data_IF_942861970133
#
_entry.id   IF_942861970133
#
_cell.length_a   1.000
_cell.length_b   1.000
_cell.length_c   1.000
_cell.angle_alpha   90.00
_cell.angle_beta   90.00
_cell.angle_gamma   90.00
#
_symmetry.space_group_name_H-M   'P 1'
#
loop_
_entity.id
_entity.type
_entity.pdbx_description
1 polymer ?
#
# COMPACT_ATOMS: atom_id res chain seq x y z
N UNK A 1 23.12 -6.02 -5.30
CA UNK A 1 22.45 -6.46 -6.42
C UNK A 1 20.97 -5.51 -6.82
N UNK A 2 20.99 -4.65 -7.71
CA UNK A 2 19.45 -3.70 -7.75
C UNK A 2 18.71 -5.19 -8.12
N UNK A 3 17.28 -5.27 -7.66
CA UNK A 3 16.65 -6.39 -7.67
C UNK A 3 15.78 -6.08 -8.93
N UNK A 4 15.28 -6.44 -10.14
CA UNK A 4 14.38 -6.45 -11.19
C UNK A 4 13.02 -6.19 -10.63
N UNK A 5 12.80 -5.01 -11.56
CA UNK A 5 11.26 -4.89 -10.77
C UNK A 5 10.25 -5.53 -11.75
N UNK A 6 9.27 -6.08 -10.68
CA UNK A 6 8.71 -7.19 -11.45
C UNK A 6 7.53 -6.12 -12.25
N UNK A 7 6.56 -7.07 -12.75
CA UNK A 7 5.80 -6.62 -13.78
C UNK A 7 4.16 -6.82 -13.15
N UNK A 8 3.29 -5.97 -12.94
CA UNK A 8 1.79 -6.15 -13.05
C UNK A 8 1.22 -5.67 -14.04
N UNK A 9 0.26 -6.70 -14.79
CA UNK A 9 -0.84 -6.25 -15.88
C UNK A 9 -2.25 -6.78 -15.23
N UNK A 10 -3.26 -5.46 -15.15
CA UNK A 10 -4.36 -5.55 -15.11
C UNK A 10 -5.38 -4.85 -16.36
N UNK A 11 -6.18 -4.94 -16.37
CA UNK A 11 -7.53 -5.09 -16.74
C UNK A 11 -8.21 -3.62 -16.47
N UNK A 12 -8.36 -2.83 -17.66
CA UNK A 12 -9.04 -1.42 -16.85
C UNK A 12 -9.93 -1.24 -18.08
N UNK A 13 -11.61 -0.68 -17.74
CA UNK A 13 -12.29 -0.53 -18.17
C UNK A 13 -11.72 1.25 -19.13
N UNK A 14 -12.87 1.27 -20.38
CA UNK A 14 -12.22 2.38 -20.93
C UNK A 14 -12.47 3.65 -20.78
N UNK A 15 -13.42 4.20 -19.56
CA UNK A 15 -13.08 5.33 -18.71
C UNK A 15 -11.69 5.61 -18.24
N UNK A 16 -11.18 4.49 -17.47
CA UNK A 16 -10.16 4.69 -16.89
C UNK A 16 -9.06 4.66 -18.03
N UNK A 17 -8.81 4.04 -19.08
CA UNK A 17 -8.07 3.82 -19.99
C UNK A 17 -8.00 5.77 -20.55
N UNK A 18 -8.82 6.16 -20.97
CA UNK A 18 -8.85 7.20 -21.82
C UNK A 18 -8.38 8.38 -20.64
N UNK A 19 -8.48 8.48 -19.51
CA UNK A 19 -7.91 9.26 -18.79
C UNK A 19 -6.08 8.84 -18.46
N UNK A 20 -5.99 7.73 -18.16
CA UNK A 20 -4.48 7.14 -18.01
C UNK A 20 -3.75 7.51 -19.11
N UNK A 21 -4.12 6.80 -20.21
CA UNK A 21 -3.41 6.88 -21.86
C UNK A 21 -2.66 8.45 -22.03
N UNK A 22 -2.84 9.69 -21.99
CA UNK A 22 -2.12 10.83 -21.72
C UNK A 22 -1.13 11.04 -20.53
N UNK A 23 -1.35 10.25 -19.79
CA UNK A 23 -0.33 10.78 -18.35
C UNK A 23 1.09 10.52 -18.71
N UNK A 24 1.79 11.48 -18.97
CA UNK A 24 3.46 11.62 -18.71
C UNK A 24 3.49 10.78 -17.49
N UNK A 25 4.91 9.73 -18.24
CA UNK A 25 5.42 8.55 -17.11
C UNK A 25 4.52 7.86 -16.41
N UNK A 26 3.21 7.15 -17.49
CA UNK A 26 2.28 6.23 -16.57
C UNK A 26 2.42 5.49 -15.14
N UNK A 27 3.65 4.45 -15.57
CA UNK A 27 4.30 3.74 -14.59
C UNK A 27 4.54 4.39 -13.35
N UNK A 28 4.77 5.59 -13.38
CA UNK A 28 5.47 6.68 -11.88
C UNK A 28 4.12 7.42 -11.47
N UNK A 29 3.03 7.67 -12.09
CA UNK A 29 1.70 7.87 -11.78
C UNK A 29 0.81 6.79 -10.98
N UNK A 30 0.41 5.50 -11.87
CA UNK A 30 0.12 4.91 -11.47
C UNK A 30 1.15 4.13 -9.67
N UNK A 31 1.94 3.84 -9.99
CA UNK A 31 3.02 3.85 -8.57
C UNK A 31 2.76 4.84 -7.79
N UNK A 32 2.51 6.19 -7.41
CA UNK A 32 2.73 7.45 -7.04
C UNK A 32 0.88 7.23 -5.93
N UNK A 33 0.02 6.74 -7.25
CA UNK A 33 -1.36 6.84 -6.67
C UNK A 33 -1.74 5.95 -6.11
N UNK A 34 -0.98 4.40 -6.25
CA UNK A 34 -1.07 3.11 -5.60
C UNK A 34 -0.48 3.59 -3.98
N UNK A 35 0.44 3.96 -4.01
CA UNK A 35 1.21 4.30 -2.41
C UNK A 35 0.68 5.05 -1.69
N UNK A 36 0.28 6.32 -2.49
CA UNK A 36 -0.50 7.25 -1.69
C UNK A 36 -2.17 6.31 -1.19
N UNK A 37 -2.64 5.62 -1.93
CA UNK A 37 -3.81 4.83 -1.53
C UNK A 37 -3.63 4.12 -0.85
N UNK A 38 -2.67 3.07 -0.99
CA UNK A 38 -2.09 1.64 0.34
C UNK A 38 -1.72 2.82 1.66
N UNK A 39 -1.14 3.82 1.28
CA UNK A 39 -1.06 4.41 2.58
C UNK A 39 -1.13 4.72 3.47
N UNK A 40 -3.23 4.81 2.99
CA UNK A 40 -4.11 5.19 3.92
C UNK A 40 -4.79 3.91 4.31
N UNK A 41 -4.35 2.89 3.54
CA UNK A 41 -4.75 1.34 3.71
C UNK A 41 -4.74 1.05 5.23
N UNK A 42 -5.60 0.24 5.96
CA UNK A 42 -5.30 0.03 7.63
C UNK A 42 -4.60 -1.57 7.40
N UNK A 43 -3.37 -1.71 8.09
CA UNK A 43 -2.47 -2.47 8.21
C UNK A 43 -2.80 -3.69 9.08
N UNK A 44 -3.71 -3.55 9.53
CA UNK A 44 -5.03 -5.18 10.17
C UNK A 44 -6.00 -5.46 9.49
N UNK A 45 -6.43 -4.87 8.61
CA UNK A 45 -7.75 -5.21 8.30
C UNK A 45 -7.57 -5.90 6.65
N UNK A 46 -6.41 -6.14 5.92
CA UNK A 46 -5.89 -6.43 5.00
C UNK A 46 -6.25 -5.35 3.60
N UNK A 47 -6.60 -4.41 3.95
CA UNK A 47 -7.16 -3.05 2.57
C UNK A 47 -9.04 -3.50 2.28
N UNK A 48 -9.16 -4.05 3.57
CA UNK A 48 -10.88 -4.07 3.65
C UNK A 48 -11.29 -2.44 4.24
N UNK A 49 -10.33 -1.88 4.73
CA UNK A 49 -10.61 -0.35 5.73
C UNK A 49 -10.06 0.32 5.70
N UNK A 50 -10.01 1.38 5.96
CA UNK A 50 -8.92 3.29 5.26
C UNK A 50 -8.95 3.48 6.97
N UNK A 51 -7.46 3.82 7.25
CA UNK A 51 -7.15 4.88 7.86
C UNK A 51 -7.38 6.19 7.53
N UNK A 52 -8.23 6.95 8.19
CA UNK A 52 -8.22 8.58 7.76
C UNK A 52 -7.44 9.50 8.20
N UNK A 53 -6.58 10.98 7.84
CA UNK A 53 -5.20 11.16 7.72
C UNK A 53 -4.89 11.58 9.17
N UNK A 54 -5.72 11.86 10.20
CA UNK A 54 -5.02 11.63 11.64
C UNK A 54 -4.70 10.62 12.33
N UNK A 55 -5.36 9.45 11.97
CA UNK A 55 -5.39 7.57 11.95
C UNK A 55 -3.89 7.60 11.75
N UNK A 56 -4.05 7.76 10.58
CA UNK A 56 -2.95 7.78 9.73
C UNK A 56 -1.27 7.82 10.61
N UNK A 57 -1.79 9.27 10.66
CA UNK A 57 -0.62 10.13 11.01
C UNK A 57 0.05 9.22 12.75
N UNK A 58 -1.58 8.98 13.28
CA UNK A 58 -1.26 8.23 14.94
C UNK A 58 -0.56 6.90 14.17
N UNK A 59 -1.04 6.02 13.24
CA UNK A 59 0.01 5.16 12.98
C UNK A 59 0.84 4.86 12.22
N UNK A 60 1.61 6.10 11.48
CA UNK A 60 2.77 6.68 11.31
C UNK A 60 3.89 6.56 12.54
N UNK A 61 3.90 7.65 13.34
CA UNK A 61 4.08 7.43 14.52
C UNK A 61 4.68 6.35 15.17
N UNK A 62 3.08 5.28 15.41
CA UNK A 62 3.24 4.06 16.42
C UNK A 62 4.40 3.02 15.82
N UNK A 63 4.51 3.24 14.14
CA UNK A 63 5.29 2.35 13.49
C UNK A 63 6.85 2.71 13.73
N UNK A 64 6.99 3.70 13.90
CA UNK A 64 8.12 4.04 14.36
C UNK A 64 9.15 2.88 15.39
N UNK A 65 8.31 2.71 16.08
CA UNK A 65 8.86 1.17 17.71
C UNK A 65 7.87 -0.11 17.21
N UNK A 66 7.01 0.01 15.83
CA UNK A 66 6.55 -1.24 16.05
C UNK A 66 6.07 -1.60 14.55
N UNK A 67 6.27 -2.74 14.12
CA UNK A 67 6.40 -3.49 12.76
C UNK A 67 5.06 -4.46 13.07
N UNK A 68 4.36 -4.98 11.71
CA UNK A 68 3.67 -6.09 11.25
C UNK A 68 4.13 -6.83 10.69
N UNK A 69 3.66 -8.29 10.69
CA UNK A 69 4.47 -9.27 10.97
C UNK A 69 3.36 -10.20 10.79
N UNK A 70 3.71 -11.18 9.72
CA UNK A 70 3.06 -12.94 9.99
C UNK A 70 3.06 -13.57 10.64
N UNK A 71 2.09 -14.00 11.72
CA UNK A 71 2.37 -14.96 12.53
C UNK A 71 2.66 -16.42 11.96
N UNK A 72 3.58 -16.91 12.29
CA UNK A 72 4.30 -18.75 11.97
C UNK A 72 2.95 -19.70 12.39
N UNK A 73 2.00 -19.33 13.30
CA UNK A 73 0.94 -20.51 13.70
C UNK A 73 -0.21 -20.19 12.72
N UNK A 74 -0.73 -19.25 12.78
CA UNK A 74 -2.36 -18.68 12.16
C UNK A 74 -1.99 -18.09 11.29
N UNK A 75 -1.09 -17.58 10.37
CA UNK A 75 -0.91 -17.05 9.54
C UNK A 75 -1.69 -15.59 9.69
N UNK A 76 -2.25 -14.77 10.29
CA UNK A 76 -2.64 -13.54 10.57
C UNK A 76 -1.70 -12.49 11.37
N UNK A 77 -1.65 -11.28 10.72
CA UNK A 77 -1.03 -10.35 10.93
C UNK A 77 -0.94 -9.97 12.05
N UNK A 78 0.30 -9.70 12.35
CA UNK A 78 0.51 -8.88 14.33
C UNK A 78 1.43 -8.32 14.38
N UNK A 79 1.29 -7.26 15.49
CA UNK A 79 1.92 -6.49 15.83
C UNK A 79 2.93 -6.70 16.65
N UNK A 80 4.18 -6.43 16.10
CA UNK A 80 5.31 -7.04 17.21
C UNK A 80 6.04 -5.23 17.61
N UNK A 81 6.54 -5.32 18.83
CA UNK A 81 7.37 -4.26 19.41
C UNK A 81 9.05 -4.06 18.94
N UNK A 82 9.36 -3.47 18.50
CA UNK A 82 10.68 -3.36 18.32
C UNK A 82 11.92 -2.87 19.04
N UNK A 83 11.03 -3.10 20.27
CA UNK A 83 11.68 -3.11 21.44
C UNK A 83 10.49 -2.65 22.57
#
# INVERSE_FOLDING_TARGET
MKKKPEVITFKVDESLHAIIKDIPNRSEFIRSAIINALGSICPLCNGTGMLNPEQKRHWDNFTTDHSVQTCDECQERILVCSK
#
